data_IF_388487261548
#
_entry.id   IF_388487261548
#
_cell.length_a   1.000
_cell.length_b   1.000
_cell.length_c   1.000
_cell.angle_alpha   90.00
_cell.angle_beta   90.00
_cell.angle_gamma   90.00
#
_symmetry.space_group_name_H-M   'P 1'
#
loop_
_entity.id
_entity.type
_entity.pdbx_description
1 polymer ?
#
# COMPACT_ATOMS: atom_id res chain seq x y z
N UNK A 1 -29.19 40.12 40.05
CA UNK A 1 -28.23 40.12 39.06
C UNK A 1 -28.14 39.19 38.52
N UNK A 2 -28.57 38.94 37.41
CA UNK A 2 -27.57 37.43 36.62
C UNK A 2 -26.78 37.83 36.00
N UNK A 3 -25.86 37.13 35.62
CA UNK A 3 -24.68 36.99 34.77
C UNK A 3 -25.25 36.29 33.61
N UNK A 4 -25.54 36.15 32.52
CA UNK A 4 -25.67 35.30 31.06
C UNK A 4 -24.57 34.51 31.26
N UNK A 5 -25.00 33.63 31.64
CA UNK A 5 -23.84 32.31 31.27
C UNK A 5 -23.50 32.58 29.96
N UNK A 6 -22.14 32.66 29.74
CA UNK A 6 -21.30 32.75 28.48
C UNK A 6 -21.33 31.68 28.23
N UNK A 7 -22.07 30.97 27.50
CA UNK A 7 -21.73 29.31 26.99
C UNK A 7 -20.65 30.13 25.87
N UNK A 8 -19.69 30.14 26.30
CA UNK A 8 -18.25 29.66 25.22
C UNK A 8 -18.61 28.40 24.70
N UNK A 9 -19.13 28.27 23.51
CA UNK A 9 -19.11 27.34 22.38
C UNK A 9 -17.69 27.19 22.17
N UNK A 10 -16.88 25.87 22.97
CA UNK A 10 -15.54 26.13 22.40
C UNK A 10 -15.84 25.25 20.72
N UNK A 11 -15.67 26.54 19.64
CA UNK A 11 -15.65 25.85 18.64
C UNK A 11 -14.13 25.68 18.41
N UNK A 12 -14.34 23.98 18.60
CA UNK A 12 -13.00 23.41 18.25
C UNK A 12 -12.39 23.16 16.77
N UNK A 13 -11.55 23.91 16.57
CA UNK A 13 -11.49 24.03 15.06
C UNK A 13 -11.53 22.48 14.53
N UNK A 14 -11.64 22.38 13.52
CA UNK A 14 -12.08 21.19 13.02
C UNK A 14 -10.40 21.21 11.90
N UNK A 15 -9.61 21.85 12.62
CA UNK A 15 -8.05 21.70 11.67
C UNK A 15 -7.31 20.14 11.85
N UNK A 16 -8.12 19.19 12.96
CA UNK A 16 -7.59 18.74 12.88
C UNK A 16 -7.63 17.17 11.79
N UNK A 17 -8.52 17.88 10.52
CA UNK A 17 -8.89 17.33 9.62
C UNK A 17 -8.48 17.63 8.26
N UNK A 18 -7.44 18.49 8.53
CA UNK A 18 -6.65 19.24 7.08
C UNK A 18 -6.14 17.93 6.81
N UNK A 19 -6.30 17.20 6.07
CA UNK A 19 -5.58 16.23 5.41
C UNK A 19 -3.77 16.53 5.41
N UNK A 20 -3.38 15.60 5.93
CA UNK A 20 -1.75 16.17 5.59
C UNK A 20 -1.36 16.26 4.09
N UNK A 21 -1.26 17.83 3.68
CA UNK A 21 -1.14 17.86 2.59
C UNK A 21 0.48 17.73 2.46
N UNK A 22 1.42 17.38 3.59
CA UNK A 22 2.85 17.38 2.83
C UNK A 22 2.82 16.44 1.82
N UNK A 23 3.24 17.16 1.13
CA UNK A 23 3.52 16.58 -0.47
C UNK A 23 4.06 15.38 -0.59
N UNK A 24 3.94 14.33 -1.68
CA UNK A 24 4.15 13.06 -1.65
C UNK A 24 5.97 12.98 -2.29
N UNK A 25 6.71 11.99 -1.57
CA UNK A 25 7.88 12.59 -2.34
C UNK A 25 8.05 12.19 -3.67
N UNK A 26 9.15 12.95 -4.39
CA UNK A 26 9.18 12.47 -5.70
C UNK A 26 10.04 11.65 -6.04
N UNK A 27 11.01 10.78 -4.96
CA UNK A 27 11.86 9.55 -5.40
C UNK A 27 11.00 8.57 -4.29
N UNK A 28 11.19 7.94 -4.57
CA UNK A 28 11.25 6.47 -3.23
C UNK A 28 12.67 5.56 -3.34
N UNK A 29 13.62 5.61 -2.30
CA UNK A 29 15.13 4.82 -2.47
C UNK A 29 14.83 3.65 -1.76
N UNK A 30 13.56 3.79 -0.91
CA UNK A 30 13.67 2.03 0.19
C UNK A 30 12.30 1.46 -0.37
N UNK A 31 11.83 0.33 -0.02
CA UNK A 31 10.83 0.00 0.28
C UNK A 31 9.85 0.62 1.13
N UNK A 32 8.43 1.16 1.49
CA UNK A 32 7.83 1.86 2.08
C UNK A 32 6.53 1.23 2.07
N UNK A 33 6.15 0.42 3.73
CA UNK A 33 5.24 -0.28 4.02
C UNK A 33 4.29 0.27 5.06
N UNK A 34 2.84 0.50 4.24
CA UNK A 34 1.73 1.27 4.85
C UNK A 34 0.93 0.39 5.19
N UNK A 35 0.74 0.31 6.58
CA UNK A 35 -0.64 -0.64 7.37
C UNK A 35 -1.77 0.14 7.02
N UNK A 36 -2.68 -0.37 6.07
CA UNK A 36 -3.85 -0.15 5.84
C UNK A 36 -5.27 -0.33 6.62
N UNK A 37 -5.32 -1.95 6.95
CA UNK A 37 -5.85 -2.59 8.32
C UNK A 37 -4.75 -3.40 8.97
N UNK A 38 -4.98 -3.77 10.27
CA UNK A 38 -4.19 -4.59 10.65
C UNK A 38 -5.53 -5.77 10.66
N UNK A 39 -4.64 -7.28 10.13
CA UNK A 39 -5.60 -8.45 10.49
C UNK A 39 -5.32 -9.16 11.55
N UNK A 40 -6.22 -10.11 11.72
CA UNK A 40 -6.09 -10.37 12.99
C UNK A 40 -6.19 -12.09 12.95
N UNK A 41 -5.78 -12.55 11.47
CA UNK A 41 -5.55 -13.96 11.40
C UNK A 41 -4.17 -14.59 11.62
N UNK A 42 -3.71 -15.22 10.68
CA UNK A 42 -2.43 -15.85 10.61
C UNK A 42 -1.25 -15.21 10.12
N UNK A 43 -0.30 -14.90 10.87
CA UNK A 43 0.57 -14.21 10.30
C UNK A 43 1.33 -14.66 9.07
N UNK A 44 1.80 -14.19 7.93
CA UNK A 44 2.52 -14.75 6.36
C UNK A 44 4.00 -14.74 6.94
N UNK A 45 4.56 -15.47 7.14
CA UNK A 45 6.40 -15.69 7.29
C UNK A 45 6.66 -16.23 5.94
N UNK A 46 7.65 -16.18 5.55
CA UNK A 46 8.70 -16.48 4.88
C UNK A 46 8.47 -18.70 4.52
N UNK A 47 8.75 -19.09 3.44
CA UNK A 47 8.02 -20.34 3.58
C UNK A 47 6.38 -20.42 3.39
N UNK A 48 5.62 -19.88 3.63
CA UNK A 48 3.84 -20.00 3.57
C UNK A 48 4.03 -19.80 2.34
N UNK A 49 2.92 -20.03 2.29
CA UNK A 49 1.91 -19.62 0.44
C UNK A 49 0.61 -18.75 1.15
N UNK A 50 0.67 -17.69 0.55
CA UNK A 50 -0.28 -17.14 0.98
C UNK A 50 -1.12 -16.52 -0.65
N UNK A 51 -2.66 -15.93 0.02
CA UNK A 51 -3.22 -15.84 -0.76
C UNK A 51 -3.68 -14.42 -0.71
N UNK A 52 -3.51 -13.63 -1.67
CA UNK A 52 -3.69 -12.11 -1.77
C UNK A 52 -4.56 -11.47 -2.93
N UNK A 53 -5.11 -10.48 -2.48
CA UNK A 53 -5.75 -10.02 -3.84
C UNK A 53 -4.89 -8.53 -3.92
N UNK A 54 -4.69 -7.73 -4.92
CA UNK A 54 -3.90 -6.53 -5.20
C UNK A 54 -4.04 -5.39 -6.51
N UNK A 55 -3.99 -4.65 -5.88
CA UNK A 55 -4.18 -3.77 -7.51
C UNK A 55 -2.79 -2.60 -7.21
N UNK A 56 -1.74 -2.88 -8.49
CA UNK A 56 -1.08 -2.00 -8.34
C UNK A 56 -0.85 -0.86 -9.51
N UNK A 57 -0.75 0.22 -9.47
CA UNK A 57 -0.50 1.50 -9.80
C UNK A 57 1.22 2.28 -9.69
N UNK A 58 1.24 2.92 -10.93
CA UNK A 58 2.59 3.18 -11.03
C UNK A 58 2.79 4.57 -10.04
N UNK A 59 3.55 4.62 -9.00
CA UNK A 59 3.89 5.82 -8.27
C UNK A 59 3.94 7.25 -8.92
N UNK A 60 3.03 8.02 -9.11
CA UNK A 60 2.84 9.11 -9.45
C UNK A 60 2.92 10.30 -8.08
N UNK A 61 3.72 10.74 -7.88
CA UNK A 61 3.72 11.72 -6.72
C UNK A 61 2.64 13.10 -6.66
N UNK A 62 2.04 13.36 -7.65
CA UNK A 62 1.32 14.30 -8.27
C UNK A 62 -0.35 14.14 -8.31
N UNK A 63 -0.11 12.37 -8.09
CA UNK A 63 -1.58 11.77 -8.17
C UNK A 63 -1.91 11.75 -6.97
N UNK A 64 -3.54 11.50 -6.94
CA UNK A 64 -4.03 11.28 -5.80
C UNK A 64 -3.69 9.88 -4.98
N UNK A 65 -3.47 10.17 -4.32
CA UNK A 65 -2.69 9.46 -3.03
C UNK A 65 -1.51 8.59 -3.52
N UNK A 66 -0.83 9.38 -4.58
CA UNK A 66 0.61 8.54 -5.20
C UNK A 66 -0.04 7.35 -6.52
N UNK A 67 -1.33 7.04 -6.29
CA UNK A 67 -2.06 6.06 -7.68
C UNK A 67 -2.01 7.00 -9.11
N UNK A 68 -1.04 7.07 -9.53
CA UNK A 68 -0.78 6.95 -11.06
C UNK A 68 -1.81 5.53 -11.84
N UNK A 69 -0.85 5.29 -13.17
CA UNK A 69 -1.56 4.51 -14.50
C UNK A 69 -1.75 3.25 -13.51
N UNK A 70 -2.83 2.73 -13.37
CA UNK A 70 -3.11 1.26 -12.90
C UNK A 70 -2.30 0.44 -13.96
N UNK A 71 -1.83 -0.48 -13.31
CA UNK A 71 -1.03 -1.54 -14.53
C UNK A 71 -1.62 -3.06 -14.45
N UNK A 72 -1.97 -3.46 -12.73
CA UNK A 72 -3.03 -4.76 -12.71
C UNK A 72 -3.35 -4.90 -11.61
N UNK A 73 -4.67 -5.65 -11.39
CA UNK A 73 -5.51 -5.90 -10.31
C UNK A 73 -5.91 -7.22 -10.66
N UNK A 74 -5.71 -7.97 -9.45
CA UNK A 74 -6.60 -9.50 -9.13
C UNK A 74 -7.99 -9.05 -9.14
N UNK A 75 -8.26 -7.53 -8.40
CA UNK A 75 -9.57 -7.69 -8.44
C UNK A 75 -10.66 -7.22 -9.50
N UNK A 76 -10.12 -6.78 -10.13
CA UNK A 76 -10.51 -6.32 -11.86
C UNK A 76 -10.64 -7.90 -12.10
N UNK A 77 -9.63 -9.03 -12.58
CA UNK A 77 -9.78 -10.29 -12.83
C UNK A 77 -11.08 -11.22 -12.14
N UNK A 78 -11.24 -10.62 -10.73
CA UNK A 78 -11.92 -11.24 -9.85
C UNK A 78 -11.27 -12.70 -9.20
N UNK A 79 -9.99 -12.96 -9.48
CA UNK A 79 -9.41 -14.02 -8.84
C UNK A 79 -7.97 -13.92 -7.74
N UNK A 80 -8.04 -13.80 -6.87
CA UNK A 80 -7.31 -14.31 -5.82
C UNK A 80 -5.85 -14.62 -6.60
N UNK A 81 -4.56 -14.15 -6.43
CA UNK A 81 -3.07 -14.31 -6.55
C UNK A 81 -2.64 -14.94 -5.49
N UNK A 82 -1.92 -16.48 -5.45
CA UNK A 82 -1.31 -16.63 -4.80
C UNK A 82 0.42 -17.20 -4.68
N UNK A 83 1.27 -17.13 -4.66
CA UNK A 83 2.62 -17.34 -4.07
C UNK A 83 3.19 -17.82 -3.29
N UNK A 84 4.47 -18.41 -3.28
CA UNK A 84 5.08 -18.96 -1.60
C UNK A 84 6.16 -17.46 -1.40
N UNK A 85 5.83 -16.80 -0.45
CA UNK A 85 6.10 -16.32 -0.05
C UNK A 85 7.73 -16.32 0.98
N UNK A 86 8.94 -15.24 0.41
CA UNK A 86 10.47 -15.40 0.02
C UNK A 86 11.10 -16.30 -0.66
N UNK A 87 10.26 -16.71 -1.69
CA UNK A 87 11.17 -17.98 -3.15
C UNK A 87 11.61 -17.25 -3.65
N UNK A 88 11.27 -15.80 -3.94
CA UNK A 88 11.77 -14.90 -5.03
C UNK A 88 11.31 -15.33 -6.46
N UNK A 89 9.70 -15.67 -5.87
CA UNK A 89 8.88 -15.71 -7.35
C UNK A 89 7.73 -14.32 -7.53
N UNK A 90 8.46 -13.87 -6.53
CA UNK A 90 7.29 -12.42 -7.44
C UNK A 90 8.79 -11.44 -6.85
N UNK A 91 8.21 -10.11 -7.25
CA UNK A 91 9.24 -8.77 -7.14
C UNK A 91 9.70 -8.85 -5.46
N UNK A 92 10.84 -8.08 -5.22
CA UNK A 92 11.68 -8.21 -3.98
C UNK A 92 10.61 -7.22 -3.11
N UNK A 93 9.70 -6.22 -3.73
CA UNK A 93 9.20 -5.42 -2.63
C UNK A 93 7.57 -6.56 -1.81
N UNK A 94 7.63 -7.17 -2.92
CA UNK A 94 6.44 -8.29 -2.46
C UNK A 94 6.59 -8.72 -1.17
N UNK A 95 8.15 -10.01 -1.51
CA UNK A 95 8.74 -10.73 -0.63
C UNK A 95 8.83 -10.09 0.49
N UNK A 96 8.88 -8.87 0.78
CA UNK A 96 9.73 -7.98 1.59
C UNK A 96 8.58 -7.49 2.75
N UNK A 97 7.40 -6.86 1.58
CA UNK A 97 6.42 -6.16 2.04
C UNK A 97 5.21 -7.08 2.13
N UNK A 98 4.71 -8.66 1.85
CA UNK A 98 3.43 -9.00 2.71
C UNK A 98 4.46 -9.77 3.93
N UNK A 99 5.70 -10.19 3.90
CA UNK A 99 5.80 -10.40 4.73
C UNK A 99 5.64 -10.03 6.23
N UNK A 100 4.84 -10.64 7.03
CA UNK A 100 4.51 -10.09 8.74
C UNK A 100 3.14 -9.84 8.20
N UNK A 101 2.71 -9.36 7.50
CA UNK A 101 0.96 -9.13 7.20
C UNK A 101 0.21 -10.45 8.08
N UNK A 102 -1.02 -10.10 8.46
CA UNK A 102 -1.91 -10.97 8.67
C UNK A 102 -3.06 -11.52 8.17
N UNK A 103 -3.33 -12.46 8.45
CA UNK A 103 -4.86 -13.00 7.38
C UNK A 103 -6.19 -11.78 7.68
N UNK A 104 -6.58 -11.36 6.61
CA UNK A 104 -7.67 -10.03 6.92
C UNK A 104 -6.56 -8.40 6.46
N UNK A 105 -5.59 -8.41 6.59
CA UNK A 105 -5.13 -7.26 6.70
C UNK A 105 -4.75 -6.93 5.05
N UNK A 106 -4.18 -5.33 5.48
CA UNK A 106 -3.98 -4.80 4.07
C UNK A 106 -3.08 -3.69 4.33
N UNK A 107 -1.61 -3.89 3.21
CA UNK A 107 -1.01 -3.20 3.13
C UNK A 107 -0.72 -1.95 2.53
N UNK A 108 -0.31 -0.98 2.29
CA UNK A 108 0.06 -0.50 0.87
C UNK A 108 1.87 -0.51 0.57
N UNK A 109 2.07 -1.13 -0.16
CA UNK A 109 3.52 -0.72 -0.32
C UNK A 109 3.82 -0.12 -1.46
N UNK A 110 5.14 0.89 -1.40
CA UNK A 110 5.44 1.55 -2.35
C UNK A 110 6.95 1.34 -2.92
N UNK A 111 6.82 0.60 -3.57
CA UNK A 111 8.42 -0.44 -4.34
C UNK A 111 9.30 0.68 -4.88
N UNK A 112 10.25 0.96 -4.87
CA UNK A 112 11.48 1.71 -5.28
C UNK A 112 11.85 0.17 -6.35
N UNK A 113 12.41 1.19 -7.70
CA UNK A 113 12.90 0.20 -8.85
C UNK A 113 13.65 -0.99 -8.83
N UNK A 114 14.53 -0.91 -7.83
CA UNK A 114 15.70 -1.91 -7.39
C UNK A 114 15.05 -3.14 -6.61
N UNK A 115 13.23 -2.91 -6.60
CA UNK A 115 12.87 -4.08 -5.54
C UNK A 115 11.50 -4.34 -6.38
N UNK A 116 11.62 -3.51 -7.28
CA UNK A 116 10.30 -3.77 -8.61
C UNK A 116 11.21 -4.15 -9.82
N UNK A 117 10.86 -3.70 -10.95
CA UNK A 117 11.00 -4.07 -12.05
C UNK A 117 12.28 -3.67 -12.94
N UNK A 118 13.00 -2.59 -11.69
CA UNK A 118 14.61 -2.15 -12.25
C UNK A 118 14.39 -1.25 -13.43
N UNK A 119 15.75 -1.75 -14.21
CA UNK A 119 15.70 -0.75 -15.38
C UNK A 119 14.97 -1.48 -16.50
N UNK A 120 14.85 -2.69 -16.74
CA UNK A 120 13.83 -3.39 -17.18
C UNK A 120 12.50 -3.15 -17.93
N UNK A 121 11.83 -2.94 -16.32
CA UNK A 121 10.55 -2.42 -16.86
C UNK A 121 9.65 -4.17 -17.18
N UNK A 122 8.06 -3.91 -17.46
CA UNK A 122 7.68 -5.30 -17.51
C UNK A 122 6.53 -4.95 -18.60
N UNK A 123 7.18 -5.70 -19.56
CA UNK A 123 6.14 -5.55 -20.80
C UNK A 123 6.19 -3.69 -21.52
N UNK A 124 4.78 -3.79 -21.54
CA UNK A 124 4.93 -2.43 -21.95
C UNK A 124 3.36 -1.37 -21.30
N UNK A 125 3.46 -1.82 -19.84
CA UNK A 125 2.64 -1.32 -19.05
C UNK A 125 3.88 -1.26 -17.69
N UNK A 126 4.41 -1.45 -17.43
CA UNK A 126 6.01 -0.94 -16.45
C UNK A 126 7.01 -0.24 -17.07
N UNK A 127 7.13 0.88 -17.01
CA UNK A 127 8.52 1.53 -18.07
C UNK A 127 9.46 1.12 -16.97
N UNK A 128 10.66 1.65 -17.61
CA UNK A 128 11.99 1.24 -16.86
C UNK A 128 12.23 2.53 -15.65
N UNK A 129 12.70 1.97 -14.81
CA UNK A 129 12.70 3.00 -13.61
C UNK A 129 11.45 3.25 -12.39
N UNK A 130 10.65 2.45 -13.03
CA UNK A 130 9.09 3.03 -12.40
C UNK A 130 9.46 2.26 -10.60
N UNK A 131 8.72 3.34 -10.01
CA UNK A 131 8.46 3.18 -8.57
C UNK A 131 6.69 2.24 -8.69
N UNK A 132 7.06 2.08 -7.93
CA UNK A 132 5.60 1.20 -7.94
C UNK A 132 4.58 1.43 -6.51
N UNK A 133 3.21 1.27 -6.62
CA UNK A 133 2.35 1.39 -6.08
C UNK A 133 1.06 0.69 -5.37
N UNK A 134 1.35 -0.39 -4.43
CA UNK A 134 0.55 -1.77 -4.68
C UNK A 134 -0.01 -1.77 -3.24
N UNK A 135 -1.39 -1.69 -3.42
CA UNK A 135 -2.31 -2.27 -2.39
C UNK A 135 -2.62 -3.48 -2.23
N UNK A 136 -2.24 -4.27 -0.75
CA UNK A 136 -2.06 -5.68 -0.56
C UNK A 136 -3.08 -6.17 0.34
N UNK A 137 -4.60 -6.97 0.09
CA UNK A 137 -5.10 -7.29 1.18
C UNK A 137 -4.44 -9.29 1.32
N UNK A 138 -4.29 -9.50 2.52
CA UNK A 138 -4.04 -11.20 2.82
C UNK A 138 -5.52 -11.42 3.26
N UNK A 139 -5.49 -12.69 2.26
CA UNK A 139 -6.88 -13.46 2.24
C UNK A 139 -6.86 -14.48 2.91
N UNK A 140 -5.37 -15.34 2.78
CA UNK A 140 -5.31 -16.56 3.16
C UNK A 140 -3.82 -16.84 3.52
N UNK A 141 -3.40 -17.70 4.72
CA UNK A 141 -2.31 -18.33 4.76
C UNK A 141 -1.89 -19.95 4.96
N UNK A 142 -0.92 -20.42 3.90
CA UNK A 142 -1.22 -21.81 4.16
C UNK A 142 0.32 -22.73 4.17
#
# INVERSE_FOLDING_TARGET
>A
MRMPALLIAALLPLLALAADETPLPATVDSLQIIELTEGTGTEARPGNTVVVHYTGWLYDPQAEEGKGKKFDSSVDRGSPFDFPLGAGRVIRGWDAGVAGMKAGGKRRLIIPPDMGYGQRGAGRVIPPGATLLVDVELLDVR
#
